data_IF_195659098717
#
_entry.id   IF_195659098717
#
_cell.length_a   1.000
_cell.length_b   1.000
_cell.length_c   1.000
_cell.angle_alpha   90.00
_cell.angle_beta   90.00
_cell.angle_gamma   90.00
#
_symmetry.space_group_name_H-M   'P 1'
#
loop_
_entity.id
_entity.type
_entity.pdbx_description
1 polymer ?
#
# COMPACT_ATOMS: atom_id res chain seq x y z
N UNK A 1 2.06 -4.57 9.41
CA UNK A 1 1.77 -3.74 8.60
C UNK A 1 1.86 -4.17 6.66
N UNK A 2 3.30 -4.65 6.25
CA UNK A 2 3.46 -4.77 5.36
C UNK A 2 2.90 -5.79 4.39
N UNK A 3 2.68 -6.93 5.65
CA UNK A 3 1.67 -8.32 4.59
C UNK A 3 0.32 -7.49 4.91
N UNK A 4 -0.26 -6.52 5.66
CA UNK A 4 -1.67 -6.28 5.27
C UNK A 4 -1.99 -5.29 4.10
N UNK A 5 -1.03 -4.61 3.57
CA UNK A 5 -0.54 -3.81 2.53
C UNK A 5 -0.59 -4.59 1.21
N UNK A 6 0.21 -5.89 1.79
CA UNK A 6 0.47 -6.93 0.39
C UNK A 6 -1.18 -7.74 0.03
N UNK A 7 -1.66 -8.47 1.09
CA UNK A 7 -2.95 -9.07 1.37
C UNK A 7 -4.03 -7.69 0.35
N UNK A 8 -4.41 -6.57 0.83
CA UNK A 8 -4.89 -5.94 -0.03
C UNK A 8 -4.69 -5.47 -0.95
N UNK A 9 -3.64 -5.28 -1.75
CA UNK A 9 -3.25 -4.90 -2.86
C UNK A 9 -3.09 -6.59 -3.69
N UNK A 10 -3.03 -7.43 -3.73
CA UNK A 10 -3.12 -8.55 -4.00
C UNK A 10 -4.33 -8.93 -4.66
N UNK A 11 -5.28 -8.70 -3.83
CA UNK A 11 -7.30 -8.83 -3.49
C UNK A 11 -7.51 -8.31 -4.77
N UNK A 12 -6.84 -6.84 -4.93
CA UNK A 12 -7.19 -5.69 -5.91
C UNK A 12 -6.58 -5.53 -7.47
N UNK A 13 -5.58 -5.95 -7.23
CA UNK A 13 -5.12 -6.07 -9.34
C UNK A 13 -5.23 -7.48 -10.13
N UNK A 14 -5.03 -7.21 -11.12
CA UNK A 14 -5.01 -8.46 -12.06
C UNK A 14 -3.90 -9.04 -11.61
N UNK A 15 -2.31 -8.82 -11.37
CA UNK A 15 -1.41 -9.39 -11.65
C UNK A 15 -0.77 -9.52 -10.26
N UNK A 16 -1.40 -10.35 -9.31
CA UNK A 16 -1.28 -10.34 -7.50
C UNK A 16 0.62 -11.25 -7.58
N UNK A 17 0.97 -11.72 -8.06
CA UNK A 17 2.15 -12.41 -8.79
C UNK A 17 2.96 -10.95 -8.47
N UNK A 18 3.00 -10.08 -8.88
CA UNK A 18 4.24 -9.04 -9.35
C UNK A 18 3.74 -7.94 -8.16
N UNK A 19 2.76 -8.21 -7.36
CA UNK A 19 2.75 -7.09 -6.47
C UNK A 19 4.05 -6.97 -4.93
N UNK A 20 4.52 -6.31 -4.50
CA UNK A 20 5.75 -6.18 -3.53
C UNK A 20 5.49 -5.13 -2.83
N UNK A 21 5.71 -5.41 -1.91
CA UNK A 21 5.86 -4.10 -0.74
C UNK A 21 7.23 -4.06 0.24
N UNK A 22 7.54 -3.09 0.02
CA UNK A 22 8.98 -3.00 0.50
C UNK A 22 8.86 -2.11 2.29
N UNK A 23 9.08 -2.38 3.08
CA UNK A 23 9.62 -1.66 4.48
C UNK A 23 10.99 -0.87 4.84
N UNK A 24 10.52 0.35 4.83
CA UNK A 24 11.69 1.43 5.23
C UNK A 24 11.55 1.98 6.47
N UNK A 25 11.93 2.42 7.62
CA UNK A 25 11.77 2.82 8.78
C UNK A 25 12.62 4.04 8.72
N UNK A 26 12.21 5.56 8.93
CA UNK A 26 12.53 6.54 8.77
C UNK A 26 12.21 7.15 10.38
N UNK A 27 12.79 7.14 11.44
CA UNK A 27 12.44 7.53 12.33
C UNK A 27 11.86 6.98 12.96
N UNK A 28 10.69 7.98 12.93
CA UNK A 28 9.24 7.49 13.80
C UNK A 28 8.47 7.05 12.86
N UNK A 29 8.47 7.27 11.71
CA UNK A 29 7.73 6.60 10.41
C UNK A 29 8.16 5.24 9.97
N UNK A 30 7.11 4.85 9.23
CA UNK A 30 7.55 3.68 8.66
C UNK A 30 6.62 3.78 6.71
N UNK A 31 7.36 3.83 6.41
CA UNK A 31 7.56 3.61 4.74
C UNK A 31 6.76 2.65 4.28
N UNK A 32 6.23 2.35 3.73
CA UNK A 32 5.71 1.29 2.52
C UNK A 32 5.40 1.56 1.24
N UNK A 33 6.67 0.95 0.75
CA UNK A 33 6.57 0.83 -1.00
C UNK A 33 6.08 0.27 -1.10
N UNK A 34 4.65 0.07 -2.18
CA UNK A 34 4.07 -0.52 -2.69
C UNK A 34 4.47 -0.92 -4.64
N UNK A 35 4.27 -1.79 -4.99
CA UNK A 35 4.70 -2.30 -6.15
C UNK A 35 3.90 -3.22 -6.95
N UNK A 36 3.43 -2.32 -7.98
CA UNK A 36 2.02 -3.75 -8.74
C UNK A 36 2.83 -3.57 -10.17
N UNK A 37 2.43 -4.36 -10.94
CA UNK A 37 2.67 -4.82 -12.24
C UNK A 37 2.36 -3.56 -12.67
N UNK A 38 2.42 -3.25 -13.78
CA UNK A 38 2.91 -1.70 -14.64
C UNK A 38 1.60 -1.85 -15.53
N UNK A 39 0.72 -2.94 -15.62
CA UNK A 39 -0.59 -2.92 -16.08
C UNK A 39 -1.58 -2.45 -14.93
N UNK A 40 -1.23 -3.05 -14.06
CA UNK A 40 -2.29 -2.47 -12.93
C UNK A 40 -1.86 -1.20 -12.06
N UNK A 41 -0.86 -0.54 -12.57
CA UNK A 41 -0.66 0.99 -11.95
C UNK A 41 -1.52 1.89 -12.45
N UNK A 42 -1.93 1.83 -13.95
CA UNK A 42 -3.45 2.72 -14.43
C UNK A 42 -4.28 2.70 -13.46
N UNK A 43 -4.94 1.18 -12.82
CA UNK A 43 -5.60 0.86 -12.08
C UNK A 43 -5.80 1.57 -10.20
N UNK A 44 -4.69 1.26 -10.00
CA UNK A 44 -4.31 1.58 -8.72
C UNK A 44 -4.30 2.70 -8.66
N UNK A 45 -3.46 4.34 -9.22
CA UNK A 45 -3.54 5.49 -9.49
C UNK A 45 -5.07 5.83 -10.28
N UNK A 46 -5.20 5.64 -11.04
CA UNK A 46 -6.40 5.49 -12.11
C UNK A 46 -7.87 5.95 -11.23
N UNK A 47 -8.75 6.13 -12.01
CA UNK A 47 -10.59 5.68 -11.42
C UNK A 47 -10.48 6.64 -9.65
N UNK A 48 -9.83 7.64 -9.72
CA UNK A 48 -10.04 8.69 -8.70
C UNK A 48 -9.24 7.83 -7.49
N UNK A 49 -8.40 6.63 -7.66
CA UNK A 49 -7.44 6.38 -7.13
C UNK A 49 -8.15 5.20 -5.71
N UNK A 50 -9.01 4.89 -6.09
CA UNK A 50 -9.78 4.26 -5.58
C UNK A 50 -9.19 3.09 -4.40
N UNK A 51 -7.79 2.28 -5.51
CA UNK A 51 -7.24 1.07 -4.96
C UNK A 51 -6.21 1.92 -3.81
N UNK A 52 -5.36 3.10 -4.21
CA UNK A 52 -4.99 3.47 -3.70
C UNK A 52 -5.14 3.89 -2.67
N UNK A 53 -6.75 4.53 -2.31
CA UNK A 53 -7.46 5.16 -1.17
C UNK A 53 -7.89 4.65 0.06
N UNK A 54 -8.10 3.09 -0.73
CA UNK A 54 -8.89 1.85 -0.02
C UNK A 54 -7.10 1.35 1.12
N UNK A 55 -5.87 1.78 0.50
CA UNK A 55 -4.86 0.86 1.04
C UNK A 55 -4.44 2.13 1.80
N UNK A 56 -4.60 2.76 1.57
CA UNK A 56 -4.46 4.27 2.63
C UNK A 56 -5.15 4.27 4.05
N UNK A 57 -6.66 4.20 3.64
CA UNK A 57 -7.61 4.07 4.88
C UNK A 57 -7.52 2.47 5.66
N UNK A 58 -6.67 1.64 5.10
CA UNK A 58 -6.60 0.43 6.27
C UNK A 58 -5.36 0.72 6.66
N UNK A 59 -4.49 1.34 6.24
CA UNK A 59 -3.39 1.13 6.90
C UNK A 59 -3.25 2.54 7.50
N UNK A 60 -4.06 3.63 7.94
CA UNK A 60 -4.14 4.61 8.56
C UNK A 60 -5.12 3.96 10.12
N UNK A 61 -6.06 3.13 9.68
CA UNK A 61 -6.59 2.92 10.57
C UNK A 61 -6.13 1.72 11.66
N UNK A 62 -4.85 1.09 11.17
CA UNK A 62 -3.96 0.21 11.83
C UNK A 62 -2.93 1.43 12.29
N UNK A 63 -2.59 2.24 11.74
CA UNK A 63 -1.49 2.80 12.43
C UNK A 63 -1.92 3.18 13.78
N UNK A 64 -3.22 3.55 14.16
CA UNK A 64 -3.69 4.43 14.90
C UNK A 64 -3.50 3.51 16.39
N UNK A 65 -3.37 2.51 16.09
CA UNK A 65 -2.97 1.13 17.44
C UNK A 65 -1.57 1.29 17.69
N UNK A 66 -0.82 1.52 16.92
CA UNK A 66 0.56 1.78 16.88
C UNK A 66 1.60 2.65 17.52
N UNK A 67 0.85 3.89 17.11
CA UNK A 67 1.31 5.26 17.82
C UNK A 67 2.14 5.24 16.31
N UNK A 68 2.54 4.47 15.74
CA UNK A 68 3.89 5.18 14.54
C UNK A 68 3.26 5.43 13.29
N UNK A 69 3.68 7.04 12.68
CA UNK A 69 3.14 7.26 11.17
C UNK A 69 3.35 6.46 10.21
N UNK A 70 2.52 5.75 9.82
CA UNK A 70 2.33 4.80 8.37
C UNK A 70 2.31 5.76 7.00
N UNK A 71 3.25 5.88 6.45
CA UNK A 71 3.31 6.26 4.65
C UNK A 71 3.40 5.44 3.59
N UNK A 72 2.23 4.86 2.93
CA UNK A 72 2.07 4.17 1.50
C UNK A 72 2.52 5.19 0.35
N UNK A 73 4.01 4.82 -0.64
CA UNK A 73 4.14 5.23 -1.41
C UNK A 73 3.70 4.04 -2.78
N UNK A 74 3.52 4.63 -3.45
CA UNK A 74 2.94 3.98 -4.62
C UNK A 74 4.28 3.91 -6.02
N UNK A 75 5.12 3.29 -5.64
CA UNK A 75 6.32 2.98 -6.60
C UNK A 75 6.37 2.32 -8.39
#
# INVERSE_FOLDING_TARGET
MKELVEIIAKALVEKPEEVSVNELIDGDAVILELKVAQEDMGKVIGKQGRIAKAIRTVVKAASLKSNKKVVVKIV
#
